data_IF_242704633506
#
_entry.id   IF_242704633506
#
_cell.length_a   1.000
_cell.length_b   1.000
_cell.length_c   1.000
_cell.angle_alpha   90.00
_cell.angle_beta   90.00
_cell.angle_gamma   90.00
#
_symmetry.space_group_name_H-M   'P 1'
#
loop_
_entity.id
_entity.type
_entity.pdbx_description
1 polymer ?
#
# COMPACT_ATOMS: atom_id res chain seq x y z
N UNK A 1 -17.35 -1.74 20.13
CA UNK A 1 -16.02 -0.42 18.99
C UNK A 1 -16.16 -1.48 17.51
N UNK A 2 -15.40 -2.26 18.04
CA UNK A 2 -14.90 -3.08 16.64
C UNK A 2 -16.19 -4.05 16.03
N UNK A 3 -17.15 -4.41 16.47
CA UNK A 3 -18.69 -4.36 15.95
C UNK A 3 -18.69 -3.58 14.51
N UNK A 4 -18.74 -2.10 14.99
CA UNK A 4 -19.10 -1.31 13.62
C UNK A 4 -18.00 -1.06 13.46
N UNK A 5 -16.55 -1.17 13.24
CA UNK A 5 -15.87 -1.59 12.38
C UNK A 5 -15.73 -2.71 11.39
N UNK A 6 -16.04 -3.53 11.92
CA UNK A 6 -15.65 -5.17 11.27
C UNK A 6 -16.98 -4.70 10.00
N UNK A 7 -18.40 -4.02 10.53
CA UNK A 7 -19.69 -3.68 9.56
C UNK A 7 -19.04 -3.09 8.43
N UNK A 8 -18.44 -2.36 8.46
CA UNK A 8 -17.54 -1.47 7.57
C UNK A 8 -16.48 -2.29 6.63
N UNK A 9 -15.51 -2.91 6.98
CA UNK A 9 -14.70 -3.74 6.53
C UNK A 9 -15.09 -5.23 6.14
N UNK A 10 -15.96 -5.83 6.58
CA UNK A 10 -16.27 -7.47 6.19
C UNK A 10 -16.40 -7.43 4.79
N UNK A 11 -17.07 -6.62 3.78
CA UNK A 11 -17.64 -6.91 2.51
C UNK A 11 -16.37 -5.94 1.52
N UNK A 12 -15.15 -5.40 2.15
CA UNK A 12 -13.92 -5.36 1.35
C UNK A 12 -12.93 -5.92 1.15
N UNK A 13 -12.93 -6.30 -0.27
CA UNK A 13 -11.82 -6.78 -0.72
C UNK A 13 -10.30 -6.58 -0.22
N UNK A 14 -9.88 -4.79 -0.19
CA UNK A 14 -8.86 -4.21 0.18
C UNK A 14 -8.78 -3.39 1.27
N UNK A 15 -8.72 -3.52 2.40
CA UNK A 15 -8.32 -2.50 3.61
C UNK A 15 -6.91 -1.70 3.80
N UNK A 16 -7.36 -0.83 3.94
CA UNK A 16 -6.52 0.65 4.19
C UNK A 16 -6.46 0.95 5.23
N UNK A 17 -5.45 0.71 6.41
CA UNK A 17 -5.55 1.41 7.58
C UNK A 17 -4.07 2.84 7.56
N UNK A 18 -4.56 3.94 7.90
CA UNK A 18 -4.21 5.18 7.58
C UNK A 18 -4.59 6.06 8.65
N UNK A 19 -4.32 5.50 10.23
CA UNK A 19 -4.67 5.64 11.61
C UNK A 19 -3.26 6.85 11.78
N UNK A 20 -3.51 7.50 12.76
CA UNK A 20 -2.74 8.20 13.43
C UNK A 20 -0.98 7.39 13.85
N UNK A 21 -0.17 7.54 14.28
CA UNK A 21 0.99 6.89 14.56
C UNK A 21 1.24 6.59 15.69
N UNK A 22 1.42 5.02 16.23
CA UNK A 22 0.62 4.30 17.07
C UNK A 22 -0.47 4.19 17.56
N UNK A 23 -1.44 4.25 16.63
CA UNK A 23 -3.07 4.08 16.60
C UNK A 23 -3.26 2.75 15.69
N UNK A 24 -3.91 1.60 16.77
CA UNK A 24 -4.82 -0.12 16.52
C UNK A 24 -5.74 0.63 15.94
N UNK A 25 -6.47 0.10 14.75
CA UNK A 25 -7.68 0.60 14.29
C UNK A 25 -8.58 -1.16 13.95
N UNK A 26 -8.09 -2.34 13.25
CA UNK A 26 -8.35 -3.31 13.39
C UNK A 26 -7.44 -4.57 14.15
N UNK A 27 -7.91 -5.10 15.17
CA UNK A 27 -7.68 -5.65 16.30
C UNK A 27 -7.89 -7.23 15.70
N UNK A 28 -7.25 -7.61 16.98
CA UNK A 28 -6.96 -9.09 16.78
C UNK A 28 -8.17 -9.91 16.64
N UNK A 29 -9.15 -9.00 17.49
CA UNK A 29 -10.76 -10.39 17.33
C UNK A 29 -11.12 -9.96 16.25
N UNK A 30 -11.44 -8.76 15.51
CA UNK A 30 -11.61 -8.63 14.35
C UNK A 30 -10.87 -9.04 13.15
N UNK A 31 -9.54 -8.86 12.72
CA UNK A 31 -9.16 -9.68 12.18
C UNK A 31 -9.01 -11.08 12.13
N UNK A 32 -10.01 -11.83 13.07
CA UNK A 32 -9.66 -12.71 13.16
C UNK A 32 -11.24 -13.39 12.60
N UNK A 33 -12.24 -12.45 12.28
CA UNK A 33 -13.68 -12.60 12.01
C UNK A 33 -13.72 -12.20 10.71
N UNK A 34 -12.69 -11.62 10.36
CA UNK A 34 -12.97 -11.09 8.90
C UNK A 34 -13.11 -12.09 7.78
N UNK A 35 -13.79 -12.44 6.85
CA UNK A 35 -14.03 -12.63 5.55
C UNK A 35 -12.32 -13.55 4.91
N UNK A 36 -12.44 -14.60 4.71
CA UNK A 36 -10.79 -14.85 3.97
C UNK A 36 -10.88 -14.28 2.63
N UNK A 37 -9.79 -14.13 1.65
CA UNK A 37 -9.40 -13.51 0.97
C UNK A 37 -9.45 -12.26 0.60
N UNK A 38 -8.76 -11.50 1.85
CA UNK A 38 -8.52 -9.89 1.80
C UNK A 38 -7.27 -10.05 1.78
N UNK A 39 -7.03 -8.63 1.01
CA UNK A 39 -5.41 -7.59 0.98
C UNK A 39 -5.85 -6.35 2.40
N UNK A 40 -5.03 -6.43 3.32
CA UNK A 40 -5.01 -5.59 4.38
C UNK A 40 -3.37 -4.46 3.93
N UNK A 41 -3.52 -3.65 4.19
CA UNK A 41 -2.63 -2.12 3.87
C UNK A 41 -2.48 -1.23 5.19
N UNK A 42 -1.35 -1.54 5.62
CA UNK A 42 -0.90 -0.27 6.94
C UNK A 42 0.43 0.11 6.55
N UNK A 43 0.37 2.32 6.41
CA UNK A 43 1.23 3.03 6.21
C UNK A 43 2.34 3.22 7.42
N UNK A 44 1.74 3.00 8.68
CA UNK A 44 1.79 2.54 10.12
C UNK A 44 3.77 2.70 10.32
N UNK A 45 4.45 3.34 10.61
CA UNK A 45 6.08 2.89 11.07
C UNK A 45 5.92 2.67 12.89
N UNK A 46 5.07 3.18 13.40
CA UNK A 46 5.20 3.41 14.42
C UNK A 46 3.99 2.84 15.15
N UNK A 47 4.23 1.50 16.38
CA UNK A 47 3.52 0.50 17.03
C UNK A 47 2.57 1.28 18.27
N UNK A 48 1.68 0.80 18.69
CA UNK A 48 0.70 -0.55 18.15
C UNK A 48 0.77 0.16 16.43
N UNK A 49 0.90 -1.15 15.18
CA UNK A 49 0.11 -1.14 14.12
C UNK A 49 -1.23 -0.75 14.21
N UNK A 50 -1.63 -0.10 13.30
CA UNK A 50 -2.96 0.06 12.76
C UNK A 50 -3.91 -1.39 12.46
N UNK A 51 -3.05 -2.14 11.82
CA UNK A 51 -3.76 -3.64 11.74
C UNK A 51 -3.06 -4.54 12.66
N UNK A 52 -3.72 -5.45 13.38
CA UNK A 52 -2.97 -6.77 14.17
C UNK A 52 -2.18 -7.53 13.22
N UNK A 53 -1.25 -8.14 14.36
CA UNK A 53 -0.16 -9.20 13.04
C UNK A 53 0.14 -8.32 12.17
N UNK A 54 0.33 -7.45 11.59
CA UNK A 54 1.38 -6.46 10.46
C UNK A 54 2.29 -6.50 11.16
N UNK A 55 3.19 -6.47 10.21
CA UNK A 55 4.64 -5.84 10.04
C UNK A 55 4.74 -5.17 9.24
N UNK A 56 6.14 -3.86 9.32
CA UNK A 56 6.27 -3.12 8.63
C UNK A 56 6.82 -3.53 7.13
N UNK A 57 7.30 -4.72 7.07
CA UNK A 57 8.36 -5.09 6.23
C UNK A 57 7.47 -6.22 5.25
N UNK A 58 6.30 -6.44 5.49
CA UNK A 58 4.89 -7.63 4.92
C UNK A 58 5.22 -6.76 3.57
N UNK A 59 5.19 -7.44 2.73
CA UNK A 59 5.19 -7.26 1.41
C UNK A 59 3.93 -8.63 0.56
N UNK A 60 3.18 -8.34 0.57
CA UNK A 60 2.09 -9.81 0.08
C UNK A 60 1.93 -10.62 1.07
N UNK A 61 2.67 -11.01 2.12
CA UNK A 61 3.25 -12.37 2.71
C UNK A 61 1.33 -12.54 3.79
N UNK A 62 0.87 -14.09 4.18
CA UNK A 62 -0.12 -14.10 4.42
C UNK A 62 0.17 -14.38 5.58
N UNK A 63 -0.72 -13.24 6.65
CA UNK A 63 -0.75 -12.70 7.69
C UNK A 63 -2.09 -13.38 9.34
N UNK A 64 -2.86 -13.29 8.03
CA UNK A 64 -3.91 -14.16 8.48
C UNK A 64 -4.75 -15.10 7.53
N UNK A 65 -5.58 -16.35 8.20
CA UNK A 65 -5.62 -17.52 7.24
C UNK A 65 -6.64 -16.61 5.83
N UNK A 66 -6.07 -16.81 4.59
CA UNK A 66 -6.17 -16.23 3.52
C UNK A 66 -6.30 -14.60 3.37
N UNK A 67 -5.43 -14.17 4.34
CA UNK A 67 -5.39 -12.47 4.54
C UNK A 67 -3.94 -12.20 4.23
N UNK A 68 -3.96 -11.14 3.08
CA UNK A 68 -2.41 -10.65 2.80
C UNK A 68 -2.26 -9.65 3.07
N UNK A 69 -1.32 -9.40 3.77
CA UNK A 69 -0.72 -7.73 4.41
C UNK A 69 0.66 -7.16 3.66
N UNK A 70 0.32 -5.75 3.66
CA UNK A 70 1.73 -5.17 3.31
C UNK A 70 1.91 -3.90 4.03
N UNK A 71 2.91 -3.70 4.67
CA UNK A 71 3.20 -2.86 5.61
C UNK A 71 3.60 -1.60 4.79
N UNK A 72 4.26 -0.82 5.87
CA UNK A 72 4.57 0.61 5.57
C UNK A 72 5.91 0.57 4.54
N UNK A 73 7.12 -0.67 5.00
CA UNK A 73 8.08 -0.48 4.14
C UNK A 73 8.05 -1.16 2.74
N UNK A 74 7.19 -2.17 2.54
CA UNK A 74 7.08 -2.33 0.93
C UNK A 74 6.68 -1.41 0.16
N UNK A 75 5.47 -0.58 0.78
CA UNK A 75 4.68 0.35 -0.04
C UNK A 75 5.93 1.47 -0.21
N UNK A 76 6.79 1.70 0.86
CA UNK A 76 7.88 2.85 0.91
C UNK A 76 8.64 2.75 0.13
N UNK A 77 9.38 1.21 -0.08
CA UNK A 77 10.54 1.26 -1.21
C UNK A 77 9.56 1.38 -2.56
N UNK A 78 8.40 1.36 -3.05
CA UNK A 78 7.75 2.06 -4.44
C UNK A 78 7.92 3.26 -4.02
N UNK A 79 7.32 3.85 -3.75
CA UNK A 79 7.41 5.20 -3.62
C UNK A 79 8.74 5.66 -3.64
N UNK A 80 9.51 5.69 -2.39
CA UNK A 80 11.43 6.55 -2.79
C UNK A 80 11.70 5.74 -4.06
N UNK A 81 11.30 4.83 -4.52
CA UNK A 81 11.81 4.31 -6.09
C UNK A 81 11.32 5.53 -7.83
N UNK A 82 9.85 5.35 -7.21
CA UNK A 82 9.42 6.51 -8.04
C UNK A 82 9.59 7.78 -7.82
N UNK A 83 9.96 8.53 -6.86
CA UNK A 83 10.18 9.76 -6.13
C UNK A 83 11.58 10.12 -7.23
N UNK A 84 12.52 9.10 -7.01
CA UNK A 84 13.52 9.27 -7.33
C UNK A 84 13.72 9.37 -8.57
N UNK A 85 13.16 8.50 -9.71
CA UNK A 85 12.83 8.59 -10.90
C UNK A 85 12.49 9.69 -11.57
N UNK A 86 11.33 10.28 -10.64
CA UNK A 86 10.73 11.83 -11.43
C UNK A 86 11.98 12.21 -11.09
N UNK A 87 12.76 12.45 -9.68
CA UNK A 87 14.10 13.50 -9.63
C UNK A 87 14.84 13.59 -11.00
N UNK A 88 15.24 12.28 -11.40
CA UNK A 88 16.47 11.98 -12.50
C UNK A 88 15.60 12.24 -13.87
N UNK A 89 14.56 12.44 -13.74
CA UNK A 89 13.66 12.84 -15.21
C UNK A 89 13.77 14.38 -15.27
N UNK A 90 13.69 14.98 -14.09
CA UNK A 90 13.56 16.33 -13.77
C UNK A 90 14.93 17.11 -14.30
N UNK A 91 16.11 16.50 -13.65
CA UNK A 91 17.36 16.35 -14.15
C UNK A 91 17.83 16.96 -15.45
N UNK A 92 16.93 16.00 -16.60
CA UNK A 92 17.25 16.31 -18.09
C UNK A 92 16.04 16.85 -18.61
N UNK A 93 15.15 17.37 -18.08
CA UNK A 93 13.98 18.16 -18.94
C UNK A 93 14.77 19.24 -19.20
N UNK A 94 14.10 20.04 -20.22
CA UNK A 94 14.23 21.52 -20.81
C UNK A 94 13.16 22.02 -20.52
N UNK A 95 13.02 23.03 -19.81
CA UNK A 95 11.85 23.94 -20.00
C UNK A 95 10.82 23.48 -18.94
N UNK A 96 9.85 24.06 -18.77
CA UNK A 96 9.18 23.70 -17.21
C UNK A 96 7.93 22.40 -17.52
N UNK A 97 8.37 21.45 -16.26
CA UNK A 97 7.54 19.93 -17.02
C UNK A 97 6.92 20.20 -15.46
N UNK A 98 5.38 19.97 -15.24
CA UNK A 98 4.88 19.83 -14.27
C UNK A 98 5.10 18.22 -13.70
N UNK A 99 5.49 17.55 -12.92
CA UNK A 99 5.43 16.00 -12.18
C UNK A 99 4.57 15.73 -11.17
N UNK A 100 3.10 15.48 -11.74
CA UNK A 100 1.91 15.07 -11.05
C UNK A 100 1.79 13.68 -10.54
N UNK A 101 0.85 13.36 -10.13
CA UNK A 101 0.55 12.06 -9.67
C UNK A 101 -0.16 10.82 -10.80
N UNK A 102 -0.56 11.92 -12.04
CA UNK A 102 -0.36 10.62 -13.23
C UNK A 102 0.80 10.37 -13.86
N UNK A 103 1.93 11.26 -13.98
CA UNK A 103 3.29 10.72 -14.39
C UNK A 103 3.99 10.19 -13.05
N UNK A 104 3.25 9.97 -11.99
CA UNK A 104 4.10 9.10 -10.84
C UNK A 104 3.48 7.96 -10.67
N UNK A 105 2.38 7.45 -11.23
CA UNK A 105 1.43 6.34 -11.18
C UNK A 105 1.89 5.60 -12.41
N UNK A 106 2.41 6.59 -13.81
CA UNK A 106 2.67 5.60 -14.78
C UNK A 106 4.37 5.72 -14.44
N UNK A 107 5.53 5.89 -13.85
CA UNK A 107 6.68 5.65 -13.62
C UNK A 107 5.95 4.48 -12.82
N UNK A 108 5.37 4.32 -11.48
CA UNK A 108 5.47 3.28 -10.70
C UNK A 108 4.86 2.06 -11.52
N UNK A 109 4.39 2.01 -11.67
CA UNK A 109 3.46 0.81 -12.87
C UNK A 109 4.73 0.56 -13.87
N UNK A 110 5.16 1.63 -14.39
CA UNK A 110 6.93 0.53 -15.55
C UNK A 110 7.29 0.23 -14.31
N UNK A 111 7.96 0.79 -13.07
CA UNK A 111 8.96 0.24 -12.42
C UNK A 111 7.93 -1.55 -11.69
N UNK A 112 7.05 -1.32 -11.82
CA UNK A 112 6.46 -3.30 -11.51
C UNK A 112 5.93 -3.81 -12.06
N UNK A 113 5.45 -3.29 -13.40
CA UNK A 113 5.08 -4.53 -14.39
C UNK A 113 6.19 -3.99 -15.46
N UNK A 114 7.08 -3.55 -15.71
CA UNK A 114 7.76 -3.40 -16.52
C UNK A 114 7.59 -2.03 -17.68
N UNK A 115 8.38 -1.91 -18.57
CA UNK A 115 7.66 -1.06 -19.96
C UNK A 115 6.58 -2.05 -20.94
N UNK A 116 5.54 -1.61 -20.79
CA UNK A 116 4.78 -1.94 -22.22
C UNK A 116 4.96 -2.12 -23.05
N UNK A 117 5.32 -3.07 -24.21
CA UNK A 117 5.74 -3.53 -25.21
C UNK A 117 4.08 -3.02 -26.32
N UNK A 118 4.49 -1.62 -26.79
CA UNK A 118 3.34 -1.66 -28.14
C UNK A 118 3.60 -2.06 -28.98
N UNK A 119 3.22 -3.36 -29.58
CA UNK A 119 3.50 -3.81 -30.95
C UNK A 119 2.56 -3.20 -32.08
N UNK A 120 2.86 -1.75 -32.32
CA UNK A 120 2.51 -1.06 -33.54
C UNK A 120 2.35 -2.01 -34.71
N UNK A 121 1.11 -2.29 -35.33
CA UNK A 121 0.61 -3.02 -36.40
C UNK A 121 0.85 -2.04 -37.73
#
# INVERSE_FOLDING_TARGET
MDEKKFEIVKDADIIWSLAAAGVQILSEELMSKLPKNKIVIDINLVPPYGIEGIKPKHDNEEIYPRIFGIGALGIGHLKSTTEGSILREATKTKGKKIFDYNIAFEIAKEILFGKKIVISH
#
